data_IF_014774521354
#
_entry.id   IF_014774521354
#
_cell.length_a   1.000
_cell.length_b   1.000
_cell.length_c   1.000
_cell.angle_alpha   90.00
_cell.angle_beta   90.00
_cell.angle_gamma   90.00
#
_symmetry.space_group_name_H-M   'P 1'
#
loop_
_entity.id
_entity.type
_entity.pdbx_description
1 polymer ?
#
# COMPACT_ATOMS: atom_id res chain seq x y z
N UNK A 1 32.79 13.11 4.19
CA UNK A 1 33.76 12.69 3.77
C UNK A 1 32.96 12.00 2.34
N UNK A 2 33.65 12.45 1.08
CA UNK A 2 33.36 12.31 0.20
C UNK A 2 34.22 11.41 -0.66
N UNK A 3 33.57 10.28 -1.70
CA UNK A 3 34.83 9.56 -2.17
C UNK A 3 33.80 9.54 -3.73
N UNK A 4 34.59 9.84 -4.72
CA UNK A 4 34.42 9.79 -5.50
C UNK A 4 35.27 8.33 -6.32
N UNK A 5 34.49 7.46 -7.24
CA UNK A 5 35.36 6.66 -8.28
C UNK A 5 35.07 6.67 -9.54
N UNK A 6 35.92 7.07 -10.55
CA UNK A 6 35.52 6.37 -11.76
C UNK A 6 36.76 5.55 -12.33
N UNK A 7 35.67 5.38 -13.84
CA UNK A 7 36.90 5.02 -14.75
C UNK A 7 37.27 3.76 -15.21
N UNK A 8 36.69 2.74 -15.99
CA UNK A 8 37.90 2.41 -17.09
C UNK A 8 37.13 1.50 -18.40
N UNK A 9 37.17 2.21 -19.35
CA UNK A 9 36.56 1.79 -20.54
C UNK A 9 37.25 0.03 -21.36
N UNK A 10 36.65 -0.46 -22.06
CA UNK A 10 37.52 -1.21 -23.26
C UNK A 10 36.69 -1.61 -24.59
N UNK A 11 37.33 -0.66 -25.75
CA UNK A 11 37.01 -0.26 -27.33
C UNK A 11 37.96 -1.55 -28.08
N UNK A 12 36.78 -2.33 -29.19
CA UNK A 12 37.65 -2.28 -29.87
C UNK A 12 36.89 -3.12 -31.06
N UNK A 13 37.83 -3.07 -32.56
CA UNK A 13 37.24 -2.63 -33.98
C UNK A 13 37.33 -3.47 -34.72
N UNK A 14 36.13 -3.46 -35.67
CA UNK A 14 36.20 -3.48 -37.49
C UNK A 14 36.89 -4.92 -37.84
N UNK A 15 36.58 -5.32 -39.25
CA UNK A 15 36.57 -5.91 -40.44
C UNK A 15 35.76 -6.62 -41.12
N UNK A 16 35.73 -5.95 -42.42
CA UNK A 16 34.76 -6.42 -43.89
C UNK A 16 35.27 -7.88 -44.50
N UNK A 17 35.20 -8.57 -44.92
CA UNK A 17 35.55 -8.82 -46.79
C UNK A 17 34.27 -9.64 -47.42
N UNK A 18 34.52 -9.14 -48.38
CA UNK A 18 33.39 -9.84 -49.44
C UNK A 18 33.50 -11.31 -50.45
N UNK A 19 32.59 -11.78 -50.93
CA UNK A 19 32.76 -12.67 -51.91
C UNK A 19 30.99 -13.05 -52.62
N UNK A 20 30.86 -13.23 -53.82
CA UNK A 20 29.97 -12.31 -55.19
C UNK A 20 29.99 -14.03 -55.43
N UNK A 21 28.66 -14.45 -55.65
CA UNK A 21 27.07 -15.44 -56.25
C UNK A 21 27.51 -16.04 -57.56
N UNK A 22 26.79 -17.31 -58.13
CA UNK A 22 25.23 -17.33 -58.00
C UNK A 22 25.26 -19.32 -58.54
N UNK A 23 23.93 -19.52 -57.99
CA UNK A 23 23.66 -20.83 -58.87
C UNK A 23 21.85 -20.75 -58.55
N UNK A 24 20.99 -20.48 -59.60
CA UNK A 24 19.75 -20.15 -59.80
C UNK A 24 19.32 -21.60 -59.63
N UNK A 25 17.88 -21.67 -58.90
CA UNK A 25 17.61 -22.78 -59.17
C UNK A 25 15.95 -22.01 -59.01
N UNK A 26 15.03 -22.75 -59.72
CA UNK A 26 13.50 -21.89 -60.17
C UNK A 26 13.06 -22.87 -59.70
N UNK A 27 12.50 -22.13 -58.38
CA UNK A 27 10.85 -22.51 -57.45
C UNK A 27 9.89 -22.05 -58.32
N UNK A 28 8.84 -23.07 -58.55
CA UNK A 28 7.58 -23.24 -59.02
C UNK A 28 6.59 -21.66 -57.91
N UNK A 29 5.74 -21.22 -58.03
CA UNK A 29 4.62 -20.57 -57.70
C UNK A 29 4.12 -21.05 -56.57
N UNK A 30 4.67 -21.40 -54.85
CA UNK A 30 3.92 -21.64 -54.24
C UNK A 30 2.56 -20.81 -53.59
N UNK A 31 1.37 -20.97 -53.55
CA UNK A 31 0.28 -20.16 -52.98
C UNK A 31 0.49 -19.30 -51.73
N UNK A 32 0.38 -18.09 -51.67
CA UNK A 32 1.02 -17.33 -50.92
C UNK A 32 -0.52 -17.03 -49.97
N UNK A 33 -0.11 -17.58 -48.59
CA UNK A 33 -1.10 -18.06 -47.60
C UNK A 33 -1.23 -16.37 -47.33
N UNK A 34 -2.24 -15.97 -47.05
CA UNK A 34 -2.47 -14.46 -46.70
C UNK A 34 -2.36 -14.40 -45.07
N UNK A 35 -1.57 -13.26 -44.48
CA UNK A 35 -0.97 -12.91 -43.74
C UNK A 35 -2.07 -13.23 -42.17
N UNK A 36 -1.59 -14.20 -41.25
CA UNK A 36 -3.03 -14.34 -40.52
C UNK A 36 -2.81 -13.23 -40.04
N UNK A 37 -4.56 -12.27 -39.62
CA UNK A 37 -4.48 -10.78 -38.98
C UNK A 37 -4.52 -10.87 -37.31
N UNK A 38 -3.55 -10.23 -37.21
CA UNK A 38 -2.73 -9.94 -35.68
C UNK A 38 -4.28 -10.39 -34.97
N UNK A 39 -3.81 -11.43 -33.56
CA UNK A 39 -5.07 -10.92 -32.72
C UNK A 39 -5.72 -9.93 -32.54
N UNK A 40 -7.05 -9.73 -32.10
CA UNK A 40 -8.02 -8.34 -31.99
C UNK A 40 -7.23 -8.47 -30.12
N UNK A 41 -7.28 -6.81 -30.29
CA UNK A 41 -6.25 -6.54 -29.00
C UNK A 41 -7.63 -6.55 -27.83
N UNK A 42 -7.37 -7.06 -26.83
CA UNK A 42 -8.54 -7.46 -25.59
C UNK A 42 -9.15 -6.49 -25.30
N UNK A 43 -10.34 -5.97 -24.83
CA UNK A 43 -11.25 -5.22 -24.45
C UNK A 43 -10.53 -4.25 -23.54
N UNK A 44 -9.88 -4.96 -22.20
CA UNK A 44 -9.47 -4.30 -20.80
C UNK A 44 -7.77 -3.58 -21.34
N UNK A 45 -7.46 -4.22 -22.89
CA UNK A 45 -5.81 -3.26 -23.18
C UNK A 45 -7.03 -1.82 -24.09
N UNK A 46 -7.81 -2.07 -24.12
CA UNK A 46 -7.95 -0.91 -25.33
C UNK A 46 -8.43 -0.11 -24.23
N UNK A 47 -8.87 -0.13 -23.60
CA UNK A 47 -9.90 0.87 -22.24
C UNK A 47 -8.64 1.51 -21.22
N UNK A 48 -7.41 0.44 -21.20
CA UNK A 48 -6.25 1.44 -20.38
C UNK A 48 -5.47 1.53 -21.01
N UNK A 49 -5.73 1.95 -22.54
CA UNK A 49 -4.52 2.61 -23.36
C UNK A 49 -5.47 3.91 -23.76
N UNK A 50 -6.97 3.88 -23.68
CA UNK A 50 -7.43 5.07 -23.30
C UNK A 50 -7.52 6.21 -22.01
N UNK A 51 -7.50 5.16 -21.13
CA UNK A 51 -7.17 5.75 -19.96
C UNK A 51 -5.94 6.89 -19.96
N UNK A 52 -4.82 6.34 -20.16
CA UNK A 52 -3.36 6.32 -20.09
C UNK A 52 -3.37 7.71 -21.01
N UNK A 53 -4.27 7.73 -22.43
CA UNK A 53 -4.51 8.82 -23.00
C UNK A 53 -5.27 10.07 -22.30
N UNK A 54 -6.23 9.90 -22.01
CA UNK A 54 -6.52 10.91 -21.24
C UNK A 54 -6.14 11.51 -20.27
N UNK A 55 -5.98 10.40 -19.06
CA UNK A 55 -4.99 10.75 -18.30
C UNK A 55 -3.56 11.81 -18.61
N UNK A 56 -3.08 11.74 -19.16
CA UNK A 56 -2.06 12.47 -20.21
C UNK A 56 -2.60 13.83 -20.53
N UNK A 57 -3.46 13.87 -21.12
CA UNK A 57 -3.79 15.27 -21.55
C UNK A 57 -4.00 16.46 -20.43
N UNK A 58 -4.16 16.00 -19.19
CA UNK A 58 -4.88 17.06 -17.97
C UNK A 58 -5.79 18.01 -18.34
N UNK A 59 -6.83 17.20 -18.95
CA UNK A 59 -8.29 17.88 -19.22
C UNK A 59 -9.06 17.44 -18.40
N UNK A 60 -9.94 17.81 -17.87
CA UNK A 60 -10.81 17.02 -16.85
C UNK A 60 -12.15 16.76 -17.16
N UNK A 61 -12.36 17.49 -18.67
CA UNK A 61 -13.20 17.31 -19.63
C UNK A 61 -13.35 15.57 -20.70
N UNK A 62 -11.83 15.52 -21.01
CA UNK A 62 -11.37 14.02 -21.72
C UNK A 62 -11.51 12.99 -20.80
N UNK A 63 -11.06 13.43 -19.68
CA UNK A 63 -11.01 12.22 -18.22
C UNK A 63 -12.22 11.92 -17.95
N UNK A 64 -13.60 13.12 -17.69
CA UNK A 64 -15.25 12.78 -17.30
C UNK A 64 -16.13 12.27 -18.73
N UNK A 65 -15.49 12.36 -20.02
CA UNK A 65 -16.13 11.61 -21.08
C UNK A 65 -15.23 10.08 -20.95
N UNK A 66 -13.88 9.83 -20.50
CA UNK A 66 -13.19 8.27 -20.50
C UNK A 66 -14.29 7.91 -19.53
N UNK A 67 -14.57 8.16 -18.32
CA UNK A 67 -15.04 7.54 -17.41
C UNK A 67 -16.68 7.32 -17.96
N UNK A 68 -17.53 8.27 -18.81
CA UNK A 68 -18.68 8.14 -18.63
C UNK A 68 -18.85 7.21 -20.10
N UNK A 69 -17.33 7.09 -21.10
CA UNK A 69 -17.64 5.72 -22.17
C UNK A 69 -17.23 4.64 -21.83
N UNK A 70 -16.32 4.76 -21.18
CA UNK A 70 -15.41 3.66 -20.48
C UNK A 70 -15.59 2.62 -19.52
N UNK A 71 -16.96 3.24 -18.79
CA UNK A 71 -17.07 2.72 -17.61
C UNK A 71 -18.06 1.81 -17.04
N UNK A 72 -18.37 0.55 -16.84
CA UNK A 72 -19.45 -0.28 -16.76
C UNK A 72 -20.64 1.09 -15.76
N UNK A 73 -22.14 0.58 -16.04
CA UNK A 73 -22.90 1.65 -15.33
C UNK A 73 -23.04 1.17 -13.86
N UNK A 74 -22.81 -0.13 -13.02
CA UNK A 74 -22.55 -0.97 -12.24
C UNK A 74 -21.23 0.16 -11.52
N UNK A 75 -20.38 -0.02 -12.13
CA UNK A 75 -18.95 0.75 -11.31
C UNK A 75 -18.82 2.16 -11.71
N UNK A 76 -19.85 2.65 -12.47
CA UNK A 76 -20.48 4.46 -12.22
C UNK A 76 -20.87 4.41 -10.89
N UNK A 77 -21.49 3.39 -10.49
CA UNK A 77 -23.07 3.68 -9.38
C UNK A 77 -21.84 3.31 -8.20
N UNK A 78 -21.22 2.54 -7.83
CA UNK A 78 -19.98 2.41 -6.65
C UNK A 78 -19.18 3.48 -6.21
N UNK A 79 -18.77 3.93 -8.07
CA UNK A 79 -17.99 5.54 -7.33
C UNK A 79 -17.93 6.29 -8.96
N UNK A 80 -18.74 7.34 -8.06
CA UNK A 80 -19.27 8.06 -9.03
C UNK A 80 -18.61 8.70 -10.21
N UNK A 81 -18.90 9.26 -11.07
CA UNK A 81 -17.39 10.31 -12.08
C UNK A 81 -17.11 11.69 -11.10
N UNK A 82 -17.78 11.98 -10.65
CA UNK A 82 -17.38 13.30 -9.48
C UNK A 82 -15.73 12.67 -8.99
N UNK A 83 -16.56 11.62 -8.01
CA UNK A 83 -15.12 10.71 -7.07
C UNK A 83 -14.50 10.70 -8.03
N UNK A 84 -14.36 9.99 -9.18
CA UNK A 84 -13.14 9.83 -10.03
C UNK A 84 -12.68 10.82 -10.30
N UNK A 85 -13.14 11.84 -10.50
CA UNK A 85 -12.46 13.12 -11.18
C UNK A 85 -11.53 13.17 -10.07
N UNK A 86 -12.18 13.85 -8.79
CA UNK A 86 -11.42 14.14 -7.42
C UNK A 86 -9.95 13.23 -7.49
N UNK A 87 -10.25 12.09 -7.76
CA UNK A 87 -9.19 10.68 -7.88
C UNK A 87 -7.93 11.09 -8.99
N UNK A 88 -8.63 11.34 -10.00
CA UNK A 88 -7.59 12.18 -11.47
C UNK A 88 -6.78 13.16 -10.84
N UNK A 89 -7.70 13.89 -10.21
CA UNK A 89 -6.72 15.23 -9.58
C UNK A 89 -5.45 14.94 -8.70
N UNK A 90 -6.17 14.40 -7.68
CA UNK A 90 -5.01 13.94 -7.19
C UNK A 90 -3.88 13.19 -7.59
N UNK A 91 -3.88 12.58 -8.51
CA UNK A 91 -3.43 11.14 -8.98
C UNK A 91 -1.93 11.94 -9.84
N UNK A 92 -2.90 13.04 -10.66
CA UNK A 92 -2.40 13.81 -11.81
C UNK A 92 -1.34 14.52 -11.07
N UNK A 93 -1.60 15.10 -10.18
CA UNK A 93 -0.55 16.17 -9.53
C UNK A 93 0.79 15.51 -9.51
N UNK A 94 0.32 14.00 -8.54
CA UNK A 94 1.73 13.24 -8.50
C UNK A 94 2.20 12.63 -9.28
N UNK A 95 1.89 11.85 -10.22
CA UNK A 95 2.00 10.81 -11.32
C UNK A 95 2.65 11.82 -12.15
N UNK A 96 2.07 12.94 -12.61
CA UNK A 96 2.40 14.09 -13.72
C UNK A 96 1.81 13.08 -15.39
N UNK A 97 2.41 12.13 -15.35
CA UNK A 97 2.22 11.34 -16.60
C UNK A 97 2.25 10.19 -16.38
N UNK A 98 1.90 9.32 -17.82
CA UNK A 98 2.49 7.84 -18.27
C UNK A 98 2.95 7.64 -19.74
N UNK A 99 3.88 7.02 -19.78
CA UNK A 99 4.33 6.50 -20.85
C UNK A 99 4.60 4.76 -20.33
N UNK A 100 3.76 4.44 -21.41
CA UNK A 100 3.69 3.05 -21.78
C UNK A 100 5.09 2.40 -22.18
N UNK A 101 5.84 1.25 -20.94
CA UNK A 101 6.93 0.71 -21.07
C UNK A 101 6.78 -0.62 -21.78
N UNK A 102 5.75 -1.22 -21.17
CA UNK A 102 5.30 -2.78 -21.70
C UNK A 102 3.97 -3.08 -21.42
N UNK A 103 2.83 -3.94 -22.08
CA UNK A 103 2.00 -4.67 -22.10
C UNK A 103 3.00 -6.35 -20.92
N UNK A 104 2.10 -6.12 -19.68
CA UNK A 104 2.74 -7.17 -18.55
C UNK A 104 1.93 -8.44 -19.22
N UNK A 105 0.32 -8.25 -19.16
CA UNK A 105 -0.31 -9.30 -19.03
C UNK A 105 -1.49 -8.60 -19.96
N UNK A 106 -1.95 -9.66 -20.71
CA UNK A 106 -3.15 -9.46 -21.53
C UNK A 106 -4.03 -11.02 -21.44
N UNK A 107 -5.17 -10.94 -20.48
CA UNK A 107 -5.60 -12.11 -19.80
C UNK A 107 -7.59 -11.37 -20.76
N UNK A 108 -8.68 -12.44 -20.58
CA UNK A 108 -9.56 -12.37 -20.96
C UNK A 108 -10.41 -11.64 -20.34
N UNK A 109 -10.29 -11.13 -18.96
CA UNK A 109 -11.11 -10.13 -18.60
C UNK A 109 -10.22 -8.67 -18.05
N UNK A 110 -9.11 -8.98 -18.00
CA UNK A 110 -8.08 -7.96 -17.61
C UNK A 110 -6.54 -7.69 -18.28
N UNK A 111 -6.25 -6.83 -18.05
CA UNK A 111 -4.58 -6.56 -18.89
C UNK A 111 -4.07 -5.52 -17.41
N UNK A 112 -2.69 -6.09 -17.51
CA UNK A 112 -2.10 -5.27 -16.87
C UNK A 112 -0.85 -4.26 -17.69
N UNK A 113 -0.63 -3.24 -17.41
CA UNK A 113 0.55 -2.40 -18.63
C UNK A 113 1.71 -1.67 -17.24
N UNK A 114 2.51 -2.14 -17.67
CA UNK A 114 3.92 -0.77 -16.58
C UNK A 114 3.90 0.15 -17.71
N UNK A 115 3.60 0.86 -16.66
CA UNK A 115 4.12 2.62 -17.58
C UNK A 115 4.81 3.18 -16.04
N UNK A 116 5.67 4.22 -17.14
CA UNK A 116 6.91 5.05 -16.32
C UNK A 116 5.70 6.45 -15.96
N UNK A 117 5.68 6.45 -14.82
CA UNK A 117 4.77 7.82 -14.36
C UNK A 117 6.41 9.01 -14.84
N UNK A 118 5.92 10.25 -14.77
CA UNK A 118 6.26 11.41 -15.24
C UNK A 118 6.76 11.85 -14.17
N UNK A 119 6.65 11.25 -12.71
CA UNK A 119 7.36 11.92 -11.58
C UNK A 119 8.56 10.55 -11.65
N UNK A 120 9.11 9.63 -12.22
CA UNK A 120 9.84 8.84 -11.92
C UNK A 120 9.90 7.13 -11.56
N UNK A 121 8.40 7.35 -11.14
CA UNK A 121 7.88 5.70 -10.34
C UNK A 121 7.64 4.60 -11.28
N UNK A 122 7.90 4.10 -11.06
CA UNK A 122 6.99 2.52 -12.18
C UNK A 122 6.13 2.15 -11.37
N UNK A 123 4.93 2.08 -12.61
CA UNK A 123 3.43 1.78 -12.16
C UNK A 123 2.91 0.90 -12.99
N UNK A 124 2.56 -0.27 -12.21
CA UNK A 124 1.57 -1.10 -12.83
C UNK A 124 -0.17 -0.77 -12.61
N UNK A 125 -0.30 -0.41 -14.23
CA UNK A 125 -1.89 -0.14 -14.21
C UNK A 125 -2.39 -1.66 -14.40
N UNK A 126 -3.47 -1.87 -14.21
CA UNK A 126 -4.40 -3.03 -14.13
C UNK A 126 -6.07 -2.49 -14.57
N UNK A 127 -6.68 -2.83 -15.50
CA UNK A 127 -7.65 -2.70 -15.67
C UNK A 127 -8.45 -4.06 -15.91
N UNK A 128 -9.63 -3.78 -15.51
CA UNK A 128 -10.59 -4.73 -15.41
C UNK A 128 -11.54 -4.71 -16.26
N UNK A 129 -12.48 -5.79 -16.84
CA UNK A 129 -13.74 -5.11 -17.44
C UNK A 129 -14.70 -6.50 -17.28
N UNK A 130 -15.82 -6.37 -17.64
CA UNK A 130 -16.88 -7.36 -17.33
C UNK A 130 -17.09 -8.46 -17.77
N UNK A 131 -17.43 -9.43 -17.09
CA UNK A 131 -16.97 -11.21 -17.43
C UNK A 131 -18.36 -11.27 -18.47
N UNK A 132 -19.15 -10.46 -19.08
CA UNK A 132 -20.44 -10.73 -20.29
C UNK A 132 -20.25 -9.30 -21.12
N UNK A 133 -20.31 -9.28 -22.54
CA UNK A 133 -20.36 -7.94 -23.58
C UNK A 133 -21.15 -6.69 -22.23
N UNK A 134 -20.94 -5.50 -22.73
CA UNK A 134 -20.05 -4.98 -22.90
C UNK A 134 -18.50 -4.80 -22.99
N UNK A 135 -18.60 -6.02 -22.04
CA UNK A 135 -16.96 -5.75 -21.53
C UNK A 135 -16.36 -4.48 -21.42
N UNK A 136 -17.13 -3.27 -20.54
CA UNK A 136 -16.60 -2.04 -19.93
C UNK A 136 -15.88 -2.33 -18.91
N UNK A 137 -14.79 -1.02 -18.14
CA UNK A 137 -14.85 -1.12 -17.78
C UNK A 137 -14.98 -0.86 -16.39
N UNK A 138 -14.47 -2.32 -14.98
CA UNK A 138 -15.05 -2.31 -13.82
C UNK A 138 -13.92 -1.34 -12.88
N UNK A 139 -13.01 -1.50 -13.41
CA UNK A 139 -11.75 -0.73 -12.15
C UNK A 139 -10.75 -0.51 -13.67
N UNK A 140 -9.90 0.34 -12.98
CA UNK A 140 -8.77 0.69 -13.11
C UNK A 140 -7.82 0.68 -11.82
N UNK A 141 -6.71 0.00 -11.73
CA UNK A 141 -5.70 -0.44 -10.49
C UNK A 141 -4.38 0.12 -10.69
N UNK A 142 -3.88 0.90 -10.04
CA UNK A 142 -2.54 1.91 -10.05
C UNK A 142 -1.45 1.76 -9.00
N UNK A 143 -0.56 0.32 -9.05
CA UNK A 143 0.63 0.08 -7.83
C UNK A 143 1.77 0.40 -8.65
N UNK A 144 2.48 0.74 -7.28
CA UNK A 144 3.70 1.60 -7.47
C UNK A 144 4.85 0.49 -7.49
N UNK A 145 5.34 0.25 -8.60
CA UNK A 145 6.60 -1.17 -8.48
C UNK A 145 8.03 -0.31 -7.80
N UNK A 146 8.52 -1.33 -7.26
CA UNK A 146 9.89 -0.81 -6.73
C UNK A 146 11.03 -1.54 -7.43
N UNK A 147 10.82 -2.62 -8.05
CA UNK A 147 11.43 -3.36 -8.83
C UNK A 147 10.82 -3.82 -10.26
N UNK A 148 10.33 -3.47 -11.61
CA UNK A 148 9.86 -3.62 -12.57
C UNK A 148 10.18 -5.17 -13.54
N UNK A 149 11.61 -5.81 -12.94
CA UNK A 149 11.78 -6.59 -13.41
C UNK A 149 11.73 -7.86 -12.69
N UNK A 150 11.00 -7.94 -11.41
CA UNK A 150 9.87 -8.67 -10.67
C UNK A 150 8.86 -8.81 -10.89
N UNK A 151 7.93 -7.91 -11.72
CA UNK A 151 6.79 -8.34 -12.36
C UNK A 151 6.72 -9.43 -13.11
N UNK A 152 5.70 -10.37 -12.48
CA UNK A 152 5.33 -11.59 -12.80
C UNK A 152 3.89 -11.45 -13.69
N UNK A 153 3.72 -12.34 -14.82
CA UNK A 153 2.23 -12.30 -15.54
C UNK A 153 1.55 -12.73 -14.17
N UNK A 154 0.53 -12.45 -14.15
CA UNK A 154 -0.67 -13.25 -13.51
C UNK A 154 -1.28 -14.68 -13.96
N UNK A 155 -1.50 -15.17 -12.91
CA UNK A 155 -1.68 -16.39 -13.55
C UNK A 155 -2.89 -17.15 -12.38
N UNK A 156 -3.85 -16.53 -12.58
CA UNK A 156 -5.23 -16.55 -12.40
C UNK A 156 -5.36 -18.32 -12.07
N UNK A 157 -6.15 -18.67 -11.02
CA UNK A 157 -5.97 -20.26 -10.53
C UNK A 157 -7.64 -20.44 -11.05
N UNK A 158 -7.79 -21.74 -11.56
CA UNK A 158 -9.35 -21.93 -12.08
C UNK A 158 -10.48 -21.71 -10.80
N UNK A 159 -9.68 -22.40 -9.74
CA UNK A 159 -10.81 -22.54 -9.27
C UNK A 159 -10.32 -22.31 -7.19
N UNK A 160 -11.04 -22.55 -6.50
CA UNK A 160 -10.50 -22.44 -5.23
C UNK A 160 -9.57 -23.14 -4.68
N UNK A 161 -9.52 -24.45 -5.19
CA UNK A 161 -9.03 -25.68 -4.71
C UNK A 161 -7.42 -25.35 -5.16
N UNK A 162 -7.13 -24.99 -6.15
CA UNK A 162 -5.90 -24.70 -6.50
C UNK A 162 -5.34 -23.62 -6.18
N UNK A 163 -6.05 -22.10 -6.06
CA UNK A 163 -5.46 -21.36 -5.21
C UNK A 163 -5.37 -21.40 -3.94
N UNK A 164 -5.93 -22.40 -2.84
CA UNK A 164 -5.55 -22.61 -1.79
C UNK A 164 -4.12 -23.10 -1.85
N UNK A 165 -3.79 -24.23 -3.07
CA UNK A 165 -2.58 -24.83 -3.13
C UNK A 165 -1.77 -24.12 -3.48
N UNK A 166 -1.70 -23.43 -4.89
CA UNK A 166 -0.96 -22.61 -4.78
C UNK A 166 -0.25 -21.86 -3.44
N UNK A 167 -1.41 -20.91 -3.05
CA UNK A 167 -0.92 -19.87 -1.94
C UNK A 167 0.27 -21.09 -0.69
N UNK A 168 -0.47 -22.58 -0.63
CA UNK A 168 0.36 -22.73 0.23
C UNK A 168 2.00 -23.12 0.02
N UNK A 169 2.03 -23.60 -1.28
CA UNK A 169 3.24 -23.95 -2.18
C UNK A 169 4.15 -23.15 -1.47
N UNK A 170 3.67 -21.27 -2.16
CA UNK A 170 4.59 -20.44 -2.54
C UNK A 170 5.06 -20.08 -0.96
N UNK A 171 4.32 -19.92 0.02
CA UNK A 171 4.40 -19.88 1.21
C UNK A 171 5.37 -20.57 1.74
N UNK A 172 5.04 -22.17 1.54
CA UNK A 172 6.32 -22.83 2.06
C UNK A 172 7.75 -22.35 1.72
N UNK A 173 7.33 -22.48 0.22
CA UNK A 173 8.77 -21.77 -0.51
C UNK A 173 9.39 -20.86 -0.45
N UNK A 174 8.88 -19.69 0.20
CA UNK A 174 9.10 -18.39 0.95
C UNK A 174 9.64 -18.50 2.36
N UNK A 175 9.19 -19.27 3.38
CA UNK A 175 9.44 -19.74 4.38
C UNK A 175 10.75 -20.53 4.46
N UNK A 176 11.13 -21.23 3.72
CA UNK A 176 12.18 -21.89 3.24
C UNK A 176 13.97 -21.20 3.16
N UNK A 177 13.05 -20.40 2.53
CA UNK A 177 14.24 -18.87 2.31
C UNK A 177 14.40 -18.29 2.64
N UNK A 178 13.61 -18.37 3.77
CA UNK A 178 13.64 -17.09 4.96
C UNK A 178 13.08 -15.70 4.66
N UNK A 179 12.24 -15.55 3.52
CA UNK A 179 11.69 -14.64 3.18
C UNK A 179 10.56 -14.23 3.25
N UNK A 180 9.72 -14.83 4.28
CA UNK A 180 8.69 -14.73 4.83
C UNK A 180 8.42 -15.92 6.39
N UNK A 181 7.86 -14.71 7.06
CA UNK A 181 8.09 -15.88 8.48
C UNK A 181 6.94 -14.88 9.05
N UNK A 182 5.65 -15.20 9.11
CA UNK A 182 4.17 -14.51 9.48
C UNK A 182 2.83 -15.29 9.35
N UNK A 183 1.49 -14.55 9.65
CA UNK A 183 0.57 -14.83 9.29
C UNK A 183 -0.21 -14.62 7.90
N UNK A 184 -1.14 -15.11 6.70
CA UNK A 184 -1.51 -15.21 5.90
C UNK A 184 -3.39 -15.32 6.35
N UNK A 185 -4.18 -14.45 5.92
CA UNK A 185 -5.46 -14.56 5.99
C UNK A 185 -6.07 -14.15 4.35
N UNK A 186 -6.44 -15.23 3.90
CA UNK A 186 -7.75 -15.18 2.72
C UNK A 186 -9.29 -15.35 3.39
N UNK A 187 -9.90 -14.15 2.43
CA UNK A 187 -11.53 -14.15 2.90
C UNK A 187 -12.35 -14.42 1.90
N UNK A 188 -13.02 -15.13 1.45
CA UNK A 188 -14.09 -14.53 -0.23
C UNK A 188 -15.20 -14.51 0.60
N UNK A 189 -15.91 -13.81 0.26
CA UNK A 189 -17.56 -13.17 0.30
C UNK A 189 -17.92 -13.51 2.03
N UNK A 190 -17.39 -13.12 2.80
CA UNK A 190 -17.42 -13.40 4.25
C UNK A 190 -16.66 -14.67 4.27
N UNK A 191 -16.76 -15.51 3.55
CA UNK A 191 -15.92 -17.09 4.00
C UNK A 191 -14.50 -16.83 4.07
N UNK A 192 -13.64 -17.08 5.45
CA UNK A 192 -12.16 -17.28 5.33
C UNK A 192 -11.77 -18.67 4.91
N UNK A 193 -11.55 -18.95 3.58
CA UNK A 193 -10.64 -19.79 2.75
C UNK A 193 -9.37 -19.89 2.51
N UNK A 194 -8.57 -19.28 3.53
CA UNK A 194 -7.05 -19.29 3.69
C UNK A 194 -6.79 -18.79 5.05
N UNK A 195 -5.77 -19.42 6.28
CA UNK A 195 -5.81 -19.03 7.01
C UNK A 195 -4.87 -19.86 7.95
N UNK A 196 -3.25 -19.13 7.89
CA UNK A 196 -2.63 -20.45 8.35
C UNK A 196 -1.54 -19.20 8.76
N UNK A 197 -0.52 -20.47 9.37
CA UNK A 197 0.94 -19.30 10.56
C UNK A 197 2.38 -20.16 9.85
N UNK A 198 3.38 -19.16 9.40
CA UNK A 198 4.63 -19.94 8.90
C UNK A 198 6.03 -19.24 9.66
N UNK A 199 7.16 -20.32 9.50
CA UNK A 199 8.18 -19.21 10.82
C UNK A 199 7.78 -19.00 12.18
N UNK A 200 8.83 -18.64 12.77
CA UNK A 200 8.91 -18.16 13.64
C UNK A 200 8.70 -16.65 14.26
N UNK A 201 7.68 -16.79 15.31
CA UNK A 201 7.21 -15.30 16.11
C UNK A 201 8.42 -15.18 16.71
N UNK A 202 9.65 -15.92 17.34
CA UNK A 202 10.89 -15.39 17.75
C UNK A 202 12.02 -16.69 17.86
N UNK A 203 12.92 -16.03 16.66
CA UNK A 203 14.17 -16.73 16.60
C UNK A 203 14.65 -17.14 17.52
N UNK A 204 15.28 -16.42 18.46
CA UNK A 204 15.91 -16.69 19.20
C UNK A 204 15.43 -18.25 20.35
N UNK A 205 14.02 -17.71 21.02
CA UNK A 205 13.16 -18.81 21.71
C UNK A 205 12.91 -19.78 20.83
N UNK A 206 13.13 -20.18 19.58
CA UNK A 206 12.56 -20.77 18.39
C UNK A 206 10.83 -21.03 18.70
N UNK A 207 10.15 -20.09 18.87
CA UNK A 207 8.70 -19.90 19.08
C UNK A 207 8.20 -19.86 17.46
N UNK A 208 6.84 -20.89 17.27
CA UNK A 208 6.58 -21.25 15.94
C UNK A 208 5.41 -19.78 15.94
N UNK A 209 5.34 -19.33 14.65
CA UNK A 209 4.40 -18.29 14.55
C UNK A 209 3.00 -18.97 14.76
N UNK A 210 1.92 -18.65 15.45
CA UNK A 210 0.32 -19.32 15.57
C UNK A 210 -0.76 -17.93 14.53
N UNK A 211 -1.55 -18.55 14.34
CA UNK A 211 -3.01 -17.87 13.77
C UNK A 211 -3.32 -16.94 14.59
N UNK A 212 -3.08 -16.88 15.86
CA UNK A 212 -3.47 -15.69 16.81
C UNK A 212 -2.35 -14.57 17.05
N UNK A 213 -0.95 -15.02 16.67
CA UNK A 213 -0.16 -14.29 16.77
C UNK A 213 -0.36 -12.56 16.39
N UNK A 214 0.28 -11.70 17.20
CA UNK A 214 0.40 -10.24 17.26
C UNK A 214 1.42 -10.04 16.37
N UNK A 215 1.45 -9.13 15.22
CA UNK A 215 2.17 -8.53 14.58
C UNK A 215 1.95 -7.19 14.27
N UNK A 216 3.18 -6.24 14.62
CA UNK A 216 3.64 -5.18 14.52
C UNK A 216 2.90 -4.49 13.17
N UNK A 217 2.00 -3.92 13.19
CA UNK A 217 1.21 -3.40 12.55
C UNK A 217 1.93 -2.23 11.04
N UNK A 218 3.04 -1.30 11.81
CA UNK A 218 3.93 -0.09 11.18
C UNK A 218 2.79 0.69 10.27
N UNK A 219 2.30 1.02 9.72
CA UNK A 219 1.88 2.39 9.41
C UNK A 219 0.15 2.16 9.21
N UNK A 220 0.17 0.86 9.12
CA UNK A 220 -1.42 0.51 8.87
C UNK A 220 -2.09 1.20 10.07
N UNK A 221 -1.57 1.55 11.55
CA UNK A 221 -2.50 2.35 12.57
C UNK A 221 -2.68 3.79 12.30
N UNK A 222 -2.17 4.33 10.88
CA UNK A 222 -2.75 5.45 10.41
C UNK A 222 -4.41 5.34 10.28
N UNK A 223 -4.85 4.15 9.63
CA UNK A 223 -6.44 4.19 9.63
C UNK A 223 -7.18 4.07 10.36
N UNK A 224 -6.81 3.47 11.80
CA UNK A 224 -7.50 4.07 13.34
C UNK A 224 -7.66 5.24 13.37
N UNK A 225 -6.48 6.13 13.60
CA UNK A 225 -6.64 7.44 13.48
C UNK A 225 -7.50 8.04 12.56
N UNK A 226 -7.88 7.66 11.13
CA UNK A 226 -8.19 8.34 10.42
C UNK A 226 -9.88 8.16 10.82
N UNK A 227 -10.34 6.46 11.38
CA UNK A 227 -11.29 6.60 11.90
C UNK A 227 -11.83 7.26 13.16
N UNK A 228 -10.86 7.34 14.22
CA UNK A 228 -11.04 8.42 15.34
C UNK A 228 -11.40 9.36 14.84
N UNK A 229 -10.69 10.51 14.05
CA UNK A 229 -11.13 12.11 13.62
C UNK A 229 -12.34 11.76 13.00
N UNK A 230 -12.54 10.86 12.08
CA UNK A 230 -13.52 10.82 11.67
C UNK A 230 -15.14 10.70 12.87
N UNK A 231 -15.31 10.28 14.02
CA UNK A 231 -15.78 9.73 14.70
C UNK A 231 -15.78 10.86 15.52
N UNK A 232 -15.12 11.66 15.82
CA UNK A 232 -14.98 12.72 16.85
C UNK A 232 -15.75 14.19 15.90
N UNK A 233 -15.14 13.94 14.62
CA UNK A 233 -16.10 14.98 13.59
C UNK A 233 -17.50 14.73 13.26
N UNK A 234 -17.95 13.62 13.42
CA UNK A 234 -19.30 13.34 13.39
C UNK A 234 -20.19 13.67 14.50
N UNK A 235 -19.63 13.58 16.10
CA UNK A 235 -19.89 13.55 17.16
C UNK A 235 -19.93 15.38 17.50
N UNK A 236 -19.96 16.21 16.74
CA UNK A 236 -19.25 17.60 16.90
C UNK A 236 -18.24 17.97 16.84
N UNK A 237 -17.28 17.28 18.20
CA UNK A 237 -16.40 17.40 18.67
C UNK A 237 -14.95 18.19 18.42
N UNK A 238 -15.04 18.62 16.46
CA UNK A 238 -14.20 18.80 16.37
C UNK A 238 -14.61 18.86 14.39
N UNK A 239 -13.92 19.82 13.75
CA UNK A 239 -13.93 19.98 12.21
C UNK A 239 -12.63 19.49 11.76
N UNK A 240 -13.35 19.50 10.40
CA UNK A 240 -12.05 19.48 9.53
C UNK A 240 -11.23 20.45 9.48
N UNK A 241 -11.95 21.56 9.32
CA UNK A 241 -11.53 22.87 8.72
C UNK A 241 -10.31 23.27 10.26
N UNK A 242 -10.73 22.91 11.43
CA UNK A 242 -10.49 23.20 12.40
C UNK A 242 -8.84 23.26 12.39
N UNK A 243 -8.08 24.17 12.95
CA UNK A 243 -6.61 24.75 12.85
C UNK A 243 -5.87 23.65 13.82
N UNK A 244 -4.61 23.69 13.73
CA UNK A 244 -4.35 22.75 14.85
C UNK A 244 -4.03 24.01 16.31
N UNK A 245 -3.87 25.08 16.27
CA UNK A 245 -4.16 25.66 17.35
C UNK A 245 -5.52 25.35 18.50
N UNK A 246 -6.34 25.30 17.09
CA UNK A 246 -7.79 25.26 17.99
C UNK A 246 -7.52 24.13 19.38
N UNK A 247 -6.87 22.83 19.66
CA UNK A 247 -6.84 21.84 20.41
C UNK A 247 -5.09 21.43 21.05
N UNK A 248 -4.49 22.82 20.31
CA UNK A 248 -2.68 22.23 20.62
C UNK A 248 -2.39 24.57 20.35
N UNK A 249 -2.56 24.96 21.40
CA UNK A 249 -2.59 26.54 21.74
C UNK A 249 -1.31 26.77 22.11
N UNK A 250 -0.52 25.91 22.55
CA UNK A 250 1.16 25.91 22.70
C UNK A 250 1.66 24.90 22.10
N UNK A 251 0.83 24.81 20.69
CA UNK A 251 2.19 23.83 19.69
C UNK A 251 3.11 25.18 19.22
N UNK A 252 4.53 24.35 19.15
CA UNK A 252 6.02 24.62 19.72
C UNK A 252 6.13 26.02 17.65
N UNK A 253 5.44 25.37 16.74
CA UNK A 253 5.51 26.04 15.57
C UNK A 253 4.26 26.93 15.32
N UNK A 254 4.45 28.19 15.39
CA UNK A 254 3.03 28.68 15.64
C UNK A 254 2.11 29.16 14.19
N UNK A 255 3.31 29.28 13.02
CA UNK A 255 2.79 28.86 12.08
C UNK A 255 2.10 27.92 11.45
N UNK A 256 2.97 26.63 12.04
CA UNK A 256 1.85 25.40 11.61
C UNK A 256 0.51 25.40 12.53
N UNK A 257 0.66 25.83 13.40
CA UNK A 257 -0.67 26.01 14.35
C UNK A 257 -1.33 26.50 14.34
N UNK A 258 -1.61 28.38 13.84
CA UNK A 258 -2.41 28.67 12.91
C UNK A 258 -2.34 28.12 11.06
N UNK A 259 -1.85 27.95 10.73
CA UNK A 259 -2.07 27.54 9.42
C UNK A 259 -2.81 26.17 8.81
N UNK A 260 -2.38 25.47 9.66
CA UNK A 260 -2.88 23.57 9.27
C UNK A 260 -3.84 23.11 9.79
N UNK A 261 -4.71 22.86 9.32
CA UNK A 261 -5.82 22.07 9.38
C UNK A 261 -5.94 20.53 10.02
N UNK A 262 -7.19 20.18 10.29
CA UNK A 262 -7.23 18.44 10.02
C UNK A 262 -7.36 18.02 9.28
N UNK A 263 -7.70 18.41 8.38
CA UNK A 263 -8.37 17.98 6.47
C UNK A 263 -6.53 17.63 6.12
N UNK A 264 -5.88 18.81 6.12
CA UNK A 264 -4.58 18.95 5.50
C UNK A 264 -3.26 17.70 6.23
N UNK A 265 -3.60 17.46 7.22
CA UNK A 265 -2.66 16.23 8.31
C UNK A 265 -3.40 15.42 7.91
N UNK A 266 -5.05 14.65 7.77
CA UNK A 266 -5.75 13.66 7.24
C UNK A 266 -5.08 13.15 5.88
N UNK A 267 -4.69 14.03 5.12
CA UNK A 267 -4.61 14.21 3.52
C UNK A 267 -3.27 14.02 3.38
N UNK A 268 -2.47 14.59 4.01
CA UNK A 268 -0.75 14.76 4.24
C UNK A 268 -0.35 15.79 3.08
N UNK A 269 -1.17 16.86 3.78
CA UNK A 269 -0.95 17.82 2.78
C UNK A 269 -1.04 19.42 3.80
N UNK A 270 -0.58 18.96 4.98
CA UNK A 270 0.47 20.16 6.05
C UNK A 270 1.25 20.75 5.76
N UNK A 271 2.76 20.41 5.12
CA UNK A 271 3.86 20.74 5.40
C UNK A 271 4.57 20.62 6.55
N UNK A 272 3.91 20.04 7.76
CA UNK A 272 4.44 19.34 8.74
C UNK A 272 5.18 17.93 8.36
N UNK A 273 7.28 18.12 8.80
CA UNK A 273 7.58 16.97 8.41
C UNK A 273 7.15 15.35 9.17
N UNK A 274 8.51 15.00 9.18
CA UNK A 274 8.89 13.69 10.41
C UNK A 274 8.98 13.87 11.24
N UNK A 275 8.96 13.09 12.41
CA UNK A 275 9.75 12.65 13.41
C UNK A 275 11.13 11.79 13.15
N UNK A 276 11.34 10.73 12.22
CA UNK A 276 12.76 10.18 12.19
C UNK A 276 13.33 11.39 11.55
N UNK A 277 14.34 10.78 11.87
CA UNK A 277 15.96 11.54 11.77
C UNK A 277 16.60 11.63 12.80
N UNK A 278 17.80 12.48 12.95
CA UNK A 278 19.10 12.90 14.02
C UNK A 278 18.34 12.57 15.43
N UNK A 279 17.75 13.43 15.67
CA UNK A 279 16.88 13.82 17.19
C UNK A 279 16.14 12.10 17.09
N UNK A 280 15.63 11.71 16.52
CA UNK A 280 14.74 10.24 16.96
C UNK A 280 15.75 8.95 16.81
N UNK A 281 17.16 9.50 16.18
CA UNK A 281 18.19 8.16 16.31
C UNK A 281 18.86 8.61 17.93
N UNK A 282 19.47 9.62 18.40
CA UNK A 282 19.72 10.51 19.62
C UNK A 282 19.01 10.10 20.88
N UNK A 283 17.48 9.98 20.42
CA UNK A 283 16.58 9.84 21.62
C UNK A 283 16.35 8.30 21.80
N UNK A 284 16.85 7.72 23.57
CA UNK A 284 16.73 6.96 23.88
C UNK A 284 15.31 6.47 23.88
N UNK A 285 14.42 4.97 23.05
CA UNK A 285 13.72 4.79 22.82
C UNK A 285 12.79 4.49 23.35
N UNK A 286 13.17 3.80 24.66
CA UNK A 286 12.38 3.65 26.29
C UNK A 286 11.71 5.01 26.53
N UNK A 287 12.29 6.13 26.41
CA UNK A 287 11.42 7.21 26.73
C UNK A 287 10.35 7.96 25.38
N UNK A 288 10.32 7.14 24.60
CA UNK A 288 8.89 7.75 23.62
C UNK A 288 8.10 6.81 23.92
N UNK A 289 6.80 7.21 24.68
CA UNK A 289 6.06 6.56 25.08
C UNK A 289 4.59 6.69 25.10
N UNK A 290 4.19 8.40 24.96
CA UNK A 290 3.36 8.58 24.48
C UNK A 290 3.26 9.62 23.28
N UNK A 291 2.31 10.31 23.01
CA UNK A 291 2.27 11.24 21.78
C UNK A 291 3.17 12.03 22.05
N UNK A 292 2.68 12.96 22.84
CA UNK A 292 3.80 14.22 23.43
C UNK A 292 4.82 13.84 23.59
N UNK A 293 5.63 13.44 23.50
CA UNK A 293 7.05 12.56 23.80
C UNK A 293 7.68 12.60 22.75
N UNK A 294 6.62 12.77 21.01
CA UNK A 294 7.41 12.35 20.05
C UNK A 294 7.57 14.26 19.86
N UNK A 295 6.90 14.93 20.14
CA UNK A 295 6.84 16.93 19.73
C UNK A 295 8.44 17.50 19.94
N UNK A 296 8.99 17.07 20.49
CA UNK A 296 10.48 17.27 20.69
C UNK A 296 11.14 16.99 19.75
N UNK A 297 10.65 16.13 18.36
CA UNK A 297 11.76 15.39 17.28
C UNK A 297 11.47 16.11 16.26
N UNK A 298 10.36 16.97 16.14
CA UNK A 298 9.56 17.57 15.17
C UNK A 298 8.90 19.06 15.03
N UNK A 299 8.27 19.15 16.52
CA UNK A 299 7.51 20.17 16.09
C UNK A 299 7.56 21.29 15.78
N UNK A 300 8.56 22.00 16.34
CA UNK A 300 9.49 22.62 16.09
C UNK A 300 10.19 23.23 14.54
N UNK A 301 10.53 22.75 13.84
CA UNK A 301 10.70 22.63 12.54
C UNK A 301 9.85 23.34 11.54
N UNK A 302 10.53 24.21 10.37
CA UNK A 302 9.88 24.83 9.60
C UNK A 302 8.66 23.75 8.69
N UNK A 303 7.79 24.66 8.48
CA UNK A 303 6.88 23.81 7.30
C UNK A 303 7.24 23.61 6.33
N UNK A 304 7.60 22.14 5.92
CA UNK A 304 8.43 22.06 4.23
C UNK A 304 8.12 22.77 3.03
N UNK A 305 6.42 22.95 3.30
CA UNK A 305 5.95 23.75 2.18
C UNK A 305 4.63 24.54 2.45
N UNK A 306 3.78 25.45 2.18
CA UNK A 306 2.37 26.16 2.13
C UNK A 306 1.53 24.74 2.39
N UNK A 307 0.92 25.09 3.53
CA UNK A 307 -0.34 23.59 4.01
C UNK A 307 -1.24 23.65 2.77
N UNK A 308 -1.68 22.71 2.10
CA UNK A 308 -2.72 22.71 0.80
C UNK A 308 -1.24 22.56 -0.32
N UNK A 309 -0.57 23.10 -0.40
CA UNK A 309 0.07 23.66 -1.78
C UNK A 309 0.86 22.33 -2.31
N UNK A 310 1.01 21.33 -1.66
CA UNK A 310 1.64 19.85 -1.66
C UNK A 310 1.04 18.94 -1.05
N UNK A 311 1.61 17.97 -1.45
CA UNK A 311 1.58 16.60 -0.45
C UNK A 311 2.88 15.97 -0.29
N UNK A 312 3.03 15.44 0.94
CA UNK A 312 4.39 14.62 1.72
C UNK A 312 4.14 13.99 2.93
N UNK A 313 4.49 12.76 2.71
CA UNK A 313 3.54 11.46 3.58
C UNK A 313 4.65 12.02 5.22
N UNK A 314 3.62 12.30 6.35
CA UNK A 314 4.17 12.64 6.98
C UNK A 314 3.69 12.07 8.57
N UNK A 315 5.01 11.62 9.32
CA UNK A 315 4.25 10.75 10.27
C UNK A 315 4.05 11.65 11.65
N UNK A 316 4.91 13.18 11.56
CA UNK A 316 4.34 13.59 12.59
C UNK A 316 3.31 14.51 12.13
N UNK A 317 2.43 14.78 11.17
CA UNK A 317 1.26 15.25 11.10
C UNK A 317 0.30 14.07 11.83
N UNK A 318 0.75 12.89 11.78
CA UNK A 318 0.02 11.93 12.25
C UNK A 318 -0.50 11.56 13.98
N UNK A 319 0.79 12.05 14.51
CA UNK A 319 0.95 12.37 15.62
C UNK A 319 0.25 13.28 16.31
N UNK A 320 0.58 14.61 15.30
CA UNK A 320 -0.64 15.83 15.72
C UNK A 320 -2.11 15.28 15.90
N UNK A 321 -2.45 14.71 14.73
CA UNK A 321 -3.88 14.00 15.28
C UNK A 321 -4.18 13.31 15.97
N UNK A 322 -3.52 12.17 16.65
CA UNK A 322 -2.91 11.87 17.84
C UNK A 322 -3.52 12.92 18.92
N UNK A 323 -2.78 13.63 19.22
CA UNK A 323 -3.13 14.96 20.20
C UNK A 323 -4.10 15.43 20.31
N UNK A 324 -4.78 15.74 18.86
CA UNK A 324 -5.85 16.76 18.39
C UNK A 324 -7.20 15.71 19.00
N UNK A 325 -6.90 14.88 18.67
CA UNK A 325 -7.93 13.07 19.36
C UNK A 325 -7.87 12.76 21.06
N UNK A 326 -6.78 13.21 21.47
CA UNK A 326 -6.52 13.64 22.85
C UNK A 326 -7.47 14.41 22.94
N UNK A 327 -7.10 15.99 22.98
CA UNK A 327 -7.32 16.90 23.43
C UNK A 327 -9.52 17.27 23.03
N UNK A 328 -9.32 16.53 21.90
CA UNK A 328 -11.44 16.58 21.48
C UNK A 328 -12.04 15.22 22.13
N UNK A 329 -11.57 14.24 22.75
CA UNK A 329 -12.21 13.49 23.11
C UNK A 329 -12.18 13.49 24.87
N UNK A 330 -10.90 14.11 25.19
CA UNK A 330 -10.70 14.63 26.50
C UNK A 330 -10.37 12.97 27.56
N UNK A 331 -9.90 11.82 26.59
CA UNK A 331 -8.71 10.61 26.64
C UNK A 331 -7.62 10.76 26.22
N UNK A 332 -6.79 9.86 26.69
CA UNK A 332 -5.76 9.54 25.85
C UNK A 332 -5.80 8.74 24.77
N UNK A 333 -5.55 8.68 23.56
CA UNK A 333 -5.78 8.10 22.56
C UNK A 333 -5.29 6.68 22.32
N UNK A 334 -4.73 5.85 23.18
CA UNK A 334 -4.67 4.89 23.29
C UNK A 334 -5.82 4.19 23.66
N UNK A 335 -6.65 4.89 24.36
CA UNK A 335 -8.05 4.65 25.41
C UNK A 335 -9.26 4.69 24.21
N UNK A 336 -8.91 5.82 23.76
CA UNK A 336 -10.22 6.26 22.82
C UNK A 336 -10.74 5.48 21.57
N UNK A 337 -8.74 4.56 21.09
CA UNK A 337 -9.07 4.00 19.93
C UNK A 337 -9.62 2.45 20.38
N UNK A 338 -9.04 2.18 21.61
CA UNK A 338 -9.60 0.76 22.25
C UNK A 338 -10.89 0.91 22.24
N UNK A 339 -11.71 1.67 23.09
CA UNK A 339 -12.70 1.73 23.25
C UNK A 339 -13.77 2.03 22.68
N UNK A 340 -13.67 2.91 21.45
CA UNK A 340 -14.30 3.16 20.50
C UNK A 340 -14.11 2.69 18.44
N UNK A 341 -13.26 1.92 18.68
CA UNK A 341 -13.21 0.93 17.62
C UNK A 341 -12.60 -0.05 17.75
N UNK A 342 -11.90 -0.75 18.72
CA UNK A 342 -11.58 -1.78 18.88
C UNK A 342 -12.73 -3.24 19.71
N UNK A 343 -12.86 -2.52 20.71
CA UNK A 343 -13.84 -2.85 21.24
C UNK A 343 -15.30 -3.69 20.37
N UNK A 344 -15.57 -2.28 20.17
CA UNK A 344 -17.18 -2.59 19.44
C UNK A 344 -16.95 -3.34 17.98
N UNK A 345 -16.14 -3.73 17.40
CA UNK A 345 -15.80 -4.09 16.56
C UNK A 345 -15.46 -5.69 16.77
N UNK A 346 -15.24 -5.83 17.83
CA UNK A 346 -14.55 -7.49 18.31
C UNK A 346 -12.70 -7.33 18.20
N UNK A 347 -11.93 -6.40 18.13
CA UNK A 347 -10.83 -6.49 18.21
C UNK A 347 -10.47 -6.70 19.13
N UNK A 348 -10.17 -7.77 19.76
CA UNK A 348 -9.78 -7.70 21.40
C UNK A 348 -8.11 -7.91 21.27
N UNK A 349 -7.16 -8.44 20.28
CA UNK A 349 -6.19 -9.00 20.52
C UNK A 349 -5.62 -7.61 19.74
N UNK A 350 -6.01 -6.30 19.52
CA UNK A 350 -5.49 -5.41 19.05
C UNK A 350 -5.20 -4.04 19.63
N UNK A 351 -3.71 -3.74 19.98
CA UNK A 351 -3.29 -2.46 20.65
C UNK A 351 -2.07 -1.76 20.39
N UNK A 352 -1.83 -0.53 20.96
CA UNK A 352 -0.78 -0.15 21.09
C UNK A 352 -0.02 -0.61 22.17
N UNK A 353 0.41 -1.63 22.41
CA UNK A 353 1.36 -2.50 23.39
C UNK A 353 2.29 -1.99 24.39
N UNK A 354 2.60 -1.01 25.48
CA UNK A 354 4.05 -0.61 25.86
C UNK A 354 5.10 -2.32 25.55
N UNK A 355 6.29 -2.09 25.35
CA UNK A 355 7.03 -2.85 24.83
C UNK A 355 7.47 -3.55 26.10
N UNK A 356 7.49 -2.82 27.37
CA UNK A 356 7.84 -4.07 28.77
C UNK A 356 6.80 -4.46 29.24
N UNK A 357 5.53 -4.13 28.77
CA UNK A 357 4.21 -4.68 29.57
C UNK A 357 4.55 -6.62 29.45
N UNK A 358 5.18 -7.14 28.91
CA UNK A 358 5.11 -8.59 29.16
C UNK A 358 3.66 -9.50 28.07
N UNK A 359 3.26 -8.26 27.13
CA UNK A 359 2.32 -9.02 26.26
C UNK A 359 2.18 -10.21 25.59
N UNK A 360 1.55 -11.13 26.04
CA UNK A 360 1.92 -12.39 25.42
C UNK A 360 1.30 -12.20 23.90
N UNK A 361 1.73 -13.19 23.09
CA UNK A 361 2.20 -13.34 21.69
C UNK A 361 2.33 -12.22 20.75
N UNK A 362 3.20 -11.57 20.85
CA UNK A 362 3.64 -10.61 20.00
C UNK A 362 4.89 -11.75 19.70
N UNK A 363 4.85 -11.15 18.21
CA UNK A 363 6.08 -11.36 17.89
C UNK A 363 7.31 -10.55 17.26
N UNK A 364 8.65 -10.91 17.52
CA UNK A 364 9.61 -10.00 17.44
C UNK A 364 10.08 -9.93 16.16
N UNK A 365 10.35 -8.14 15.92
CA UNK A 365 10.69 -8.45 14.67
C UNK A 365 12.20 -8.22 13.71
N UNK A 366 12.72 -8.60 12.74
CA UNK A 366 13.87 -9.06 12.91
C UNK A 366 13.85 -8.98 11.12
N UNK A 367 15.23 -7.49 11.04
CA UNK A 367 15.53 -6.59 10.01
C UNK A 367 17.41 -7.39 9.13
N UNK A 368 17.25 -7.27 7.83
CA UNK A 368 18.61 -7.29 7.69
C UNK A 368 19.75 -5.84 7.16
N UNK A 369 18.86 -4.84 7.89
CA UNK A 369 19.51 -3.42 7.60
C UNK A 369 20.29 -3.08 9.23
N UNK A 370 21.42 -2.92 8.68
CA UNK A 370 22.23 -2.59 9.96
C UNK A 370 23.14 -3.79 10.47
N UNK A 371 23.02 -4.94 9.84
CA UNK A 371 23.14 -6.58 10.14
C UNK A 371 24.41 -6.62 9.35
N UNK A 372 25.46 -7.24 10.29
CA UNK A 372 26.93 -8.25 10.25
C UNK A 372 26.25 -9.12 8.82
N UNK A 373 26.77 -8.99 7.27
CA UNK A 373 26.76 -10.01 6.47
C UNK A 373 25.56 -10.73 6.15
N UNK A 374 23.92 -9.67 5.96
CA UNK A 374 22.91 -9.87 5.70
C UNK A 374 22.23 -10.92 6.88
N UNK A 375 22.73 -11.11 7.77
CA UNK A 375 22.02 -12.37 8.91
C UNK A 375 20.96 -11.10 9.52
N UNK A 376 20.00 -11.76 9.85
CA UNK A 376 18.74 -10.76 10.33
C UNK A 376 19.06 -10.74 11.81
N UNK A 377 18.79 -9.41 12.02
CA UNK A 377 18.92 -9.29 13.76
C UNK A 377 17.40 -8.37 14.01
N UNK A 378 17.78 -8.60 15.23
CA UNK A 378 16.25 -8.11 16.45
C UNK A 378 15.73 -6.68 16.04
N UNK A 379 14.92 -6.02 15.13
CA UNK A 379 14.91 -4.48 15.20
C UNK A 379 14.13 -3.88 16.97
N UNK A 380 14.44 -4.48 17.77
CA UNK A 380 13.87 -4.00 19.02
C UNK A 380 14.62 -2.81 19.43
N UNK A 381 15.99 -2.35 19.00
CA UNK A 381 16.61 -1.14 19.39
C UNK A 381 16.14 0.09 18.34
N UNK A 382 15.70 -0.11 17.82
CA UNK A 382 14.90 0.89 16.42
C UNK A 382 13.32 1.80 16.54
N UNK A 383 12.49 0.51 17.27
CA UNK A 383 11.48 0.70 18.41
C UNK A 383 11.11 1.15 19.19
N UNK A 384 9.91 2.37 19.45
CA UNK A 384 10.03 3.07 20.52
C UNK A 384 9.43 2.05 21.64
N UNK A 385 9.40 2.81 23.03
CA UNK A 385 8.71 2.27 24.02
C UNK A 385 7.19 1.86 23.56
N UNK A 386 6.40 2.70 22.92
CA UNK A 386 4.83 1.90 22.62
C UNK A 386 5.03 2.74 20.96
N UNK A 387 4.03 2.11 20.17
CA UNK A 387 3.56 2.20 19.08
C UNK A 387 3.01 3.90 18.96
N UNK A 388 2.98 4.68 18.09
CA UNK A 388 1.88 6.38 17.84
C UNK A 388 1.24 6.20 17.32
N UNK A 389 -0.09 6.91 16.97
CA UNK A 389 -1.21 7.17 16.02
C UNK A 389 -0.54 7.21 14.71
N UNK A 390 0.36 7.42 14.15
CA UNK A 390 1.14 6.93 13.22
C UNK A 390 1.81 6.11 13.07
N UNK A 391 1.91 5.11 14.00
CA UNK A 391 2.84 4.07 13.29
C UNK A 391 3.11 2.81 14.16
N UNK A 392 2.96 1.44 14.18
CA UNK A 392 3.22 0.61 15.15
C UNK A 392 1.68 0.04 15.62
N UNK A 393 1.61 0.14 16.79
CA UNK A 393 0.79 -1.25 17.74
C UNK A 393 0.61 -2.66 16.91
N UNK A 394 0.06 -3.38 17.57
CA UNK A 394 -0.10 -4.69 17.07
C UNK A 394 -1.19 -5.22 16.89
N UNK A 395 -1.63 -6.39 16.10
CA UNK A 395 -2.92 -7.01 15.80
C UNK A 395 -2.99 -8.67 15.50
N UNK A 396 -3.71 -8.97 14.75
CA UNK A 396 -3.50 -10.47 14.41
C UNK A 396 -4.43 -10.20 12.97
N UNK A 397 -4.24 -11.61 12.36
CA UNK A 397 -5.12 -11.81 11.01
C UNK A 397 -6.33 -11.14 11.25
N UNK A 398 -6.67 -11.98 12.27
CA UNK A 398 -8.69 -11.87 12.60
C UNK A 398 -9.18 -10.78 12.72
N UNK A 399 -8.15 -10.04 13.56
CA UNK A 399 -8.39 -9.21 14.26
C UNK A 399 -8.67 -7.74 13.21
N UNK A 400 -7.80 -7.80 12.10
CA UNK A 400 -7.53 -7.07 10.93
C UNK A 400 -8.90 -7.06 9.90
N UNK A 401 -9.28 -8.88 9.32
CA UNK A 401 -10.30 -8.94 9.08
C UNK A 401 -11.90 -8.53 9.82
N UNK A 402 -12.01 -8.42 11.20
CA UNK A 402 -13.43 -7.68 11.74
C UNK A 402 -13.25 -6.31 11.34
N UNK A 403 -11.71 -5.61 11.14
CA UNK A 403 -11.88 -4.13 11.38
C UNK A 403 -11.95 -3.71 9.46
N UNK A 404 -11.75 -4.81 8.40
CA UNK A 404 -12.25 -4.41 7.71
C UNK A 404 -13.80 -5.05 7.14
N UNK A 405 -14.06 -5.95 7.67
CA UNK A 405 -15.69 -6.21 7.91
C UNK A 405 -16.74 -4.92 8.38
N UNK A 406 -16.20 -4.64 9.74
CA UNK A 406 -16.66 -3.63 9.94
C UNK A 406 -16.56 -2.15 9.16
N UNK A 407 -16.01 -1.93 8.05
CA UNK A 407 -15.79 -0.82 7.23
C UNK A 407 -16.65 -1.20 6.56
N UNK A 408 -16.76 -2.00 5.87
CA UNK A 408 -18.17 -3.23 4.89
C UNK A 408 -19.20 -2.47 4.89
N UNK A 409 -19.40 -2.94 6.50
CA UNK A 409 -20.66 -2.96 6.97
C UNK A 409 -21.23 -1.74 7.85
N UNK A 410 -20.20 -0.68 7.19
CA UNK A 410 -20.28 0.81 8.09
C UNK A 410 -20.67 1.07 9.73
N UNK A 411 -20.42 0.18 10.15
CA UNK A 411 -19.89 0.15 11.43
C UNK A 411 -18.81 1.12 12.58
N UNK A 412 -17.88 0.82 11.18
CA UNK A 412 -16.72 1.94 11.18
C UNK A 412 -17.27 2.89 10.09
N UNK A 413 -16.41 4.22 9.99
CA UNK A 413 -16.92 5.05 8.90
C UNK A 413 -15.30 5.38 8.27
N UNK A 414 -15.39 5.50 7.02
CA UNK A 414 -14.11 6.12 6.33
C UNK A 414 -14.25 6.51 4.80
N UNK A 415 -14.27 8.10 4.59
CA UNK A 415 -14.96 8.35 3.29
C UNK A 415 -15.16 7.48 2.12
N UNK A 416 -13.81 6.59 2.17
CA UNK A 416 -13.29 5.86 0.73
C UNK A 416 -13.12 4.84 1.05
N UNK A 417 -13.81 4.11 2.10
CA UNK A 417 -13.61 2.51 2.32
C UNK A 417 -14.78 1.89 1.36
N UNK A 418 -15.46 2.84 0.70
CA UNK A 418 -16.63 2.14 -0.39
C UNK A 418 -15.97 1.50 -1.29
N UNK A 419 -14.44 2.28 -1.58
CA UNK A 419 -13.84 1.41 -3.08
C UNK A 419 -12.99 0.48 -2.94
N UNK A 420 -13.17 -0.23 -1.53
CA UNK A 420 -12.26 -0.86 -0.92
C UNK A 420 -11.04 -0.45 -0.08
N UNK A 421 -10.26 -1.00 0.22
CA UNK A 421 -8.63 -0.95 1.29
C UNK A 421 -7.80 -1.30 1.00
N UNK A 422 -6.87 -0.64 0.84
CA UNK A 422 -5.38 -1.41 0.10
C UNK A 422 -4.37 -0.12 1.19
N UNK A 423 -3.97 -0.77 2.26
CA UNK A 423 -3.29 -0.61 2.92
C UNK A 423 -1.46 -1.45 3.27
N UNK A 424 -0.66 -0.65 3.97
CA UNK A 424 0.24 -1.21 3.98
C UNK A 424 0.92 -0.48 5.41
N UNK A 425 2.02 -1.69 6.15
CA UNK A 425 2.71 -1.34 7.26
C UNK A 425 4.34 -1.40 6.52
N UNK A 426 5.14 -0.90 7.08
CA UNK A 426 6.48 -0.68 6.57
C UNK A 426 7.43 -0.53 7.79
N UNK A 427 8.36 -0.81 7.90
CA UNK A 427 9.62 -0.40 8.83
C UNK A 427 10.49 -1.79 8.77
N UNK A 428 11.82 -1.46 9.41
CA UNK A 428 13.14 -2.56 9.58
C UNK A 428 12.45 -3.66 10.50
N UNK A 429 12.34 -4.85 10.51
CA UNK A 429 11.62 -5.90 10.90
C UNK A 429 10.05 -5.54 11.15
N UNK A 430 9.33 -4.86 10.54
CA UNK A 430 8.03 -4.78 10.20
C UNK A 430 7.66 -4.70 8.91
N UNK A 431 6.73 -5.49 8.32
CA UNK A 431 5.58 -5.42 7.03
C UNK A 431 4.13 -6.18 7.21
N UNK A 432 3.70 -5.44 6.64
CA UNK A 432 1.65 -5.56 6.95
C UNK A 432 1.46 -4.86 5.67
N UNK A 433 0.11 -6.11 4.97
CA UNK A 433 -0.74 -5.15 4.00
C UNK A 433 -2.26 -5.82 4.25
N UNK A 434 -2.84 -4.70 4.05
CA UNK A 434 -4.44 -5.40 4.10
C UNK A 434 -5.29 -4.73 2.60
N UNK A 435 -5.20 -5.96 1.94
CA UNK A 435 -5.87 -5.69 0.67
C UNK A 435 -7.53 -6.45 0.67
N UNK A 436 -8.68 -5.28 0.42
CA UNK A 436 -9.89 -5.60 0.01
C UNK A 436 -10.01 -4.95 -1.24
N UNK A 437 -10.70 -6.16 -2.25
CA UNK A 437 -11.39 -5.56 -2.98
C UNK A 437 -12.85 -5.66 -2.70
N UNK A 438 -13.71 -4.86 -2.63
CA UNK A 438 -15.60 -5.18 -2.75
C UNK A 438 -16.22 -5.68 -4.40
N UNK A 439 -15.03 -5.59 -5.20
CA UNK A 439 -15.64 -6.37 -6.45
C UNK A 439 -15.37 -7.59 -6.38
N UNK A 440 -14.40 -8.46 -6.16
CA UNK A 440 -14.28 -9.56 -6.00
C UNK A 440 -14.60 -10.03 -4.47
N UNK A 441 -15.53 -9.38 -4.28
CA UNK A 441 -15.62 -9.87 -2.68
C UNK A 441 -14.50 -10.27 -1.50
N UNK A 442 -13.04 -10.30 -1.98
CA UNK A 442 -11.81 -11.04 -1.51
C UNK A 442 -11.27 -9.87 -0.07
N UNK A 443 -10.84 -10.20 0.61
CA UNK A 443 -9.94 -9.59 1.70
C UNK A 443 -9.09 -10.52 1.68
N UNK A 444 -7.48 -9.76 1.93
CA UNK A 444 -6.04 -10.49 1.82
C UNK A 444 -5.86 -9.84 2.71
N UNK A 445 -4.71 -10.61 3.71
CA UNK A 445 -3.93 -9.71 5.19
C UNK A 445 -3.07 -10.79 5.01
N UNK A 446 -1.90 -10.16 5.06
CA UNK A 446 -0.71 -10.66 5.18
C UNK A 446 0.33 -9.64 6.44
N UNK A 447 0.10 -10.83 7.47
CA UNK A 447 1.03 -9.33 8.68
C UNK A 447 2.15 -10.63 8.51
N UNK A 448 3.71 -9.96 8.63
CA UNK A 448 5.29 -10.76 8.86
C UNK A 448 5.70 -9.51 9.73
N UNK A 449 6.88 -10.61 10.81
CA UNK A 449 8.00 -10.03 11.46
C UNK A 449 9.27 -9.73 10.55
N UNK A 450 9.37 -9.63 9.31
CA UNK A 450 10.49 -9.28 8.56
C UNK A 450 10.43 -8.46 7.64
N UNK A 451 11.59 -7.48 7.15
CA UNK A 451 11.48 -6.24 6.54
C UNK A 451 10.26 -6.33 5.23
N UNK A 452 9.64 -5.00 4.93
CA UNK A 452 9.53 -4.87 3.09
C UNK A 452 10.66 -5.47 2.45
N UNK A 453 10.28 -5.91 1.05
CA UNK A 453 8.49 -6.01 0.93
C UNK A 453 8.23 -7.94 1.33
N UNK A 454 8.47 -7.92 2.53
CA UNK A 454 7.99 -9.31 2.26
C UNK A 454 6.19 -9.63 2.24
N UNK A 455 5.35 -8.76 3.93
CA UNK A 455 3.83 -8.98 3.34
C UNK A 455 3.74 -8.18 1.95
N UNK A 456 4.23 -7.74 0.90
CA UNK A 456 3.59 -7.00 -0.19
C UNK A 456 4.07 -7.84 -1.09
N UNK A 457 5.37 -8.20 -1.26
CA UNK A 457 5.28 -9.62 -1.84
C UNK A 457 4.40 -10.49 -2.11
N UNK A 458 4.30 -11.06 -0.69
CA UNK A 458 2.98 -12.34 -0.84
C UNK A 458 1.51 -11.86 -1.28
N UNK A 459 1.33 -10.93 -0.70
CA UNK A 459 -0.37 -10.08 -0.84
C UNK A 459 -0.15 -9.85 -2.43
N UNK A 460 0.72 -9.52 -3.01
CA UNK A 460 0.67 -9.26 -4.77
C UNK A 460 0.69 -10.41 -5.44
N UNK A 461 1.35 -11.43 -4.92
CA UNK A 461 1.41 -13.08 -5.17
C UNK A 461 -0.21 -13.69 -5.42
N UNK A 462 -0.72 -13.43 -4.44
CA UNK A 462 -1.81 -14.04 -3.59
C UNK A 462 -2.90 -13.37 -5.01
N UNK A 463 -2.56 -12.38 -4.87
CA UNK A 463 -3.87 -11.21 -5.63
C UNK A 463 -3.66 -11.59 -6.72
N UNK A 464 -2.71 -11.92 -7.39
CA UNK A 464 -2.26 -11.89 -8.71
C UNK A 464 -2.71 -13.75 -8.86
N UNK A 465 -3.16 -14.47 -8.18
CA UNK A 465 -3.81 -15.96 -8.57
C UNK A 465 -5.66 -15.98 -8.33
N UNK A 466 -6.11 -14.54 -8.19
CA UNK A 466 -7.20 -14.92 -7.41
C UNK A 466 -8.42 -15.43 -8.86
N UNK A 467 -9.25 -16.16 -8.29
CA UNK A 467 -9.79 -16.77 -9.49
C UNK A 467 -10.64 -15.91 -10.69
N UNK A 468 -10.56 -15.81 -11.44
CA UNK A 468 -11.14 -14.66 -12.45
C UNK A 468 -12.57 -14.78 -13.13
#
# INVERSE_FOLDING_TARGET
>A
MRRHARTIATLAAAALLAGSIPATLSATPQSAKSPAKAPAEKPATTHLKAYIEAFNTGSLDRMKAFFESHFAASALKELTVPQRLARYQGGKLQLKSFEIQRVVAELEHQTAILVKAGNGNDILLRGLVEKTPPRKLVAILADRIEDPSMITVPDPKENEAEFVAAIRSFLEDKTAADEFSGVVLVNRDGRTIFHEAYGLADREAKVPNRKDTKFNLGSINKNFTRVAVHQLARQGKLSLEDTVKRFLPDYPNAQAADKVNVRQLLNMTSGIGDFFGDRYDATSKDKIRSLKDYLPLFADKPLEFEPGASNKYSNGGYVVLGLIIEKASGVDYYKYVRDNIFKPVGMLDTDSYPRDAGTPNLAKGYTIEGAPAGERVLNHATLPGRGSSAGGGYSTAEDMLKYVLALKDKKLFLPDAASGLGIAGGAPGINSTVEWDPRAGTIVIVLTNLDPPAAGTVSRQIVSWLPQ
#
